data_IF_487145600778
#
_entry.id   IF_487145600778
#
_cell.length_a   1.000
_cell.length_b   1.000
_cell.length_c   1.000
_cell.angle_alpha   90.00
_cell.angle_beta   90.00
_cell.angle_gamma   90.00
#
_symmetry.space_group_name_H-M   'P 1'
#
loop_
_entity.id
_entity.type
_entity.pdbx_description
1 polymer ?
#
# COMPACT_ATOMS: atom_id res chain seq x y z
N UNK A 1 -10.44 16.92 -17.40
CA UNK A 1 -9.23 16.52 -17.12
C UNK A 1 -8.41 17.50 -17.94
N UNK A 2 -7.09 17.28 -17.07
CA UNK A 2 -5.87 17.82 -17.67
C UNK A 2 -5.03 16.77 -18.81
N UNK A 3 -4.73 16.90 -20.08
CA UNK A 3 -4.19 16.67 -21.09
C UNK A 3 -2.75 16.36 -20.69
N UNK A 4 -2.27 15.61 -20.78
CA UNK A 4 -0.34 15.87 -20.74
C UNK A 4 -0.08 14.36 -21.66
N UNK A 5 0.62 14.77 -22.84
CA UNK A 5 1.29 14.13 -23.72
C UNK A 5 2.82 13.66 -23.52
N UNK A 6 3.25 12.50 -23.26
CA UNK A 6 4.49 12.29 -23.14
C UNK A 6 5.41 11.55 -24.32
N UNK A 7 5.74 12.46 -24.93
CA UNK A 7 6.62 11.93 -26.28
C UNK A 7 7.71 10.97 -26.42
N UNK A 8 7.80 10.81 -25.47
CA UNK A 8 9.30 9.04 -25.39
C UNK A 8 8.68 8.06 -24.90
N UNK A 9 7.59 8.25 -24.45
CA UNK A 9 6.67 7.04 -24.55
C UNK A 9 5.38 6.66 -25.60
N UNK A 10 5.14 7.54 -26.37
CA UNK A 10 4.05 8.03 -27.07
C UNK A 10 2.39 7.93 -26.41
N UNK A 11 2.51 8.38 -24.94
CA UNK A 11 1.55 8.35 -24.12
C UNK A 11 1.21 9.34 -23.79
N UNK A 12 -0.57 9.91 -23.62
CA UNK A 12 -1.41 10.78 -23.68
C UNK A 12 -2.37 10.38 -21.92
N UNK A 13 -1.84 11.07 -20.64
CA UNK A 13 -2.43 10.67 -19.92
C UNK A 13 -3.17 11.80 -19.36
N UNK A 14 -4.64 11.51 -18.90
CA UNK A 14 -5.53 12.21 -18.28
C UNK A 14 -5.20 12.44 -17.20
N UNK A 15 -5.24 13.38 -16.55
CA UNK A 15 -5.36 14.24 -14.73
C UNK A 15 -6.79 14.77 -14.77
N UNK A 16 -6.67 14.97 -12.93
CA UNK A 16 -7.82 15.63 -12.88
C UNK A 16 -8.00 15.40 -11.14
N UNK A 17 -7.89 16.72 -10.20
CA UNK A 17 -8.46 16.29 -9.01
C UNK A 17 -10.16 17.03 -8.54
N UNK A 18 -10.74 15.89 -8.42
CA UNK A 18 -12.43 16.42 -8.00
C UNK A 18 -12.63 17.13 -7.25
N UNK A 19 -13.91 17.51 -7.03
CA UNK A 19 -14.61 18.33 -5.86
C UNK A 19 -13.98 17.82 -4.77
N UNK A 20 -14.48 16.52 -4.40
CA UNK A 20 -13.69 16.05 -3.47
C UNK A 20 -12.53 16.04 -2.62
N UNK A 21 -11.41 15.76 -3.44
CA UNK A 21 -10.03 16.04 -3.25
C UNK A 21 -9.40 14.74 -3.81
N UNK A 22 -10.12 13.74 -4.54
CA UNK A 22 -9.60 12.74 -5.37
C UNK A 22 -8.38 13.01 -6.43
N UNK A 23 -7.60 12.16 -6.38
CA UNK A 23 -6.65 12.53 -7.76
C UNK A 23 -7.15 11.68 -8.39
N UNK A 24 -7.45 11.92 -9.82
CA UNK A 24 -7.38 10.61 -11.38
C UNK A 24 -6.75 10.86 -11.88
N UNK A 25 -5.94 9.80 -12.19
CA UNK A 25 -4.75 9.46 -12.93
C UNK A 25 -5.51 8.76 -14.02
N UNK A 26 -5.77 8.58 -15.51
CA UNK A 26 -6.38 8.20 -16.45
C UNK A 26 -5.30 7.93 -17.76
N UNK A 27 -4.92 6.65 -17.97
CA UNK A 27 -4.27 5.81 -19.55
C UNK A 27 -5.05 5.02 -20.51
N UNK A 28 -5.44 5.49 -21.48
CA UNK A 28 -6.44 4.49 -22.08
C UNK A 28 -5.28 4.04 -22.97
N UNK A 29 -5.61 2.61 -23.28
CA UNK A 29 -4.72 1.73 -24.30
C UNK A 29 -5.84 1.16 -25.23
N UNK A 30 -6.35 1.21 -26.11
CA UNK A 30 -7.37 0.71 -27.11
C UNK A 30 -7.06 -0.53 -27.46
N UNK A 31 -5.52 -0.73 -27.18
CA UNK A 31 -4.94 -1.85 -27.59
C UNK A 31 -5.00 -3.22 -27.16
N UNK A 32 -5.22 -2.79 -25.73
CA UNK A 32 -5.70 -3.68 -25.14
C UNK A 32 -6.30 -4.54 -24.35
N UNK A 33 -6.72 -5.55 -24.11
CA UNK A 33 -8.69 -5.92 -23.72
C UNK A 33 -9.04 -6.00 -22.37
N UNK A 34 -7.51 -5.78 -21.53
CA UNK A 34 -7.81 -5.42 -20.37
C UNK A 34 -7.71 -4.09 -19.71
N UNK A 35 -8.50 -4.11 -18.71
CA UNK A 35 -8.81 -3.06 -17.87
C UNK A 35 -8.27 -2.94 -16.26
N UNK A 36 -7.04 -2.51 -15.68
CA UNK A 36 -6.21 -2.54 -14.47
C UNK A 36 -6.75 -1.42 -14.07
N UNK A 37 -7.72 -1.30 -12.25
CA UNK A 37 -7.87 -0.33 -11.86
C UNK A 37 -7.00 -0.30 -10.70
N UNK A 38 -6.91 0.77 -10.44
CA UNK A 38 -6.20 0.57 -8.10
C UNK A 38 -6.74 2.22 -7.70
N UNK A 39 -7.21 1.80 -6.24
CA UNK A 39 -6.97 3.01 -5.62
C UNK A 39 -6.33 2.88 -4.44
N UNK A 40 -5.29 3.69 -3.99
CA UNK A 40 -4.12 4.23 -3.78
C UNK A 40 -3.95 4.75 -2.13
N UNK A 41 -4.54 4.48 -0.90
CA UNK A 41 -4.63 5.50 0.02
C UNK A 41 -3.29 5.74 0.85
N UNK A 42 -3.13 6.90 0.66
CA UNK A 42 -1.62 7.19 1.55
C UNK A 42 -1.89 6.79 3.77
N UNK A 43 -1.83 5.91 3.30
CA UNK A 43 -2.15 4.98 4.65
C UNK A 43 -1.41 3.57 4.64
N UNK A 44 -0.44 3.52 6.14
CA UNK A 44 1.11 2.13 5.76
C UNK A 44 1.13 2.13 6.69
N UNK A 45 1.47 0.81 6.76
CA UNK A 45 2.24 0.61 8.51
C UNK A 45 3.04 1.16 9.30
N UNK A 46 3.58 2.07 8.56
CA UNK A 46 4.33 3.28 9.37
C UNK A 46 3.48 4.51 10.31
N UNK A 47 1.98 4.56 9.62
CA UNK A 47 1.21 5.55 10.05
C UNK A 47 0.72 4.96 11.48
N UNK A 48 1.64 4.94 12.38
CA UNK A 48 0.84 4.58 14.10
C UNK A 48 0.58 5.82 14.90
N UNK A 49 1.56 6.92 14.45
CA UNK A 49 1.50 7.96 15.48
C UNK A 49 0.64 9.10 14.56
N UNK A 50 -0.16 9.82 15.29
CA UNK A 50 -0.54 10.75 14.55
C UNK A 50 -1.48 11.81 15.08
N UNK A 51 -0.82 13.65 15.20
CA UNK A 51 -1.07 14.13 15.97
C UNK A 51 -2.58 14.89 15.56
N UNK A 52 -3.03 14.99 16.31
CA UNK A 52 -4.61 15.03 16.18
C UNK A 52 -4.93 17.31 16.30
N UNK A 53 -6.13 17.24 16.20
CA UNK A 53 -6.34 18.95 15.69
C UNK A 53 -6.10 19.86 17.07
N UNK A 54 -6.11 19.20 18.50
CA UNK A 54 -5.81 20.33 19.47
C UNK A 54 -4.20 19.61 20.10
N UNK A 55 -3.10 19.20 19.00
CA UNK A 55 -2.00 18.90 18.97
C UNK A 55 -1.24 17.66 20.34
N UNK A 56 -2.22 16.78 20.17
CA UNK A 56 -2.16 15.34 21.17
C UNK A 56 -1.65 14.32 20.08
N UNK A 57 -0.90 13.69 20.17
CA UNK A 57 -0.66 12.75 19.66
C UNK A 57 -0.43 11.42 19.80
N UNK A 58 -1.76 10.59 19.09
CA UNK A 58 -2.76 9.62 19.28
C UNK A 58 -1.99 8.14 18.25
N UNK A 59 -1.69 7.08 19.49
CA UNK A 59 -1.08 6.14 19.06
C UNK A 59 -1.89 4.74 18.28
N UNK A 60 -1.51 4.36 17.66
CA UNK A 60 -2.84 2.84 16.79
C UNK A 60 -1.47 1.51 17.38
N UNK A 61 -2.37 0.58 17.23
CA UNK A 61 -1.14 -1.11 17.13
C UNK A 61 -0.75 -0.65 15.66
N UNK A 62 0.49 -1.78 16.06
CA UNK A 62 1.36 -1.50 14.75
C UNK A 62 0.31 -2.82 13.96
N UNK A 63 0.34 -2.84 12.66
CA UNK A 63 -0.67 -3.43 12.02
C UNK A 63 -2.13 -2.94 11.39
N UNK A 64 -2.34 -2.13 11.91
CA UNK A 64 -3.62 -1.72 12.02
C UNK A 64 -4.14 -1.21 10.49
N UNK A 65 -3.12 -0.82 9.63
CA UNK A 65 -3.17 -0.65 8.12
C UNK A 65 -3.44 -1.94 7.56
N UNK A 66 -2.94 -2.92 7.65
CA UNK A 66 -2.99 -3.88 7.00
C UNK A 66 -4.25 -4.99 7.36
N UNK A 67 -4.71 -4.75 9.26
CA UNK A 67 -6.08 -5.84 9.48
C UNK A 67 -7.24 -4.35 8.22
N UNK A 68 -7.08 -3.45 8.55
CA UNK A 68 -8.05 -2.63 7.81
C UNK A 68 -8.15 -2.87 6.16
N UNK A 69 -6.85 -2.97 5.43
CA UNK A 69 -6.80 -3.78 4.41
C UNK A 69 -7.62 -4.78 3.93
N UNK A 70 -7.72 -6.36 5.24
CA UNK A 70 -8.24 -7.60 5.23
C UNK A 70 -10.19 -6.96 4.95
N UNK A 71 -10.31 -6.19 6.55
CA UNK A 71 -11.68 -5.83 6.77
C UNK A 71 -12.82 -4.99 5.80
N UNK A 72 -11.59 -4.58 4.53
CA UNK A 72 -12.69 -3.76 3.66
C UNK A 72 -13.35 -4.59 2.48
N UNK A 73 -12.84 -5.91 2.66
CA UNK A 73 -13.54 -6.85 1.87
C UNK A 73 -14.81 -7.12 2.18
N UNK A 74 -15.18 -7.13 3.35
CA UNK A 74 -16.46 -7.43 4.12
C UNK A 74 -17.27 -6.85 4.12
N UNK A 75 -18.48 -6.83 4.02
CA UNK A 75 -19.79 -6.20 3.33
C UNK A 75 -20.46 -6.57 4.66
N UNK A 76 -21.76 -5.08 4.53
CA UNK A 76 -22.95 -5.05 5.68
C UNK A 76 -23.59 -6.36 5.44
N UNK A 77 -23.75 -7.47 4.96
CA UNK A 77 -24.43 -8.54 5.05
C UNK A 77 -23.68 -9.80 5.24
N UNK A 78 -21.92 -9.42 5.34
CA UNK A 78 -21.10 -10.62 5.46
C UNK A 78 -20.54 -11.54 4.16
N UNK A 79 -21.60 -11.04 2.64
CA UNK A 79 -20.56 -11.06 1.74
C UNK A 79 -19.77 -10.69 1.37
N UNK A 80 -18.59 -10.90 0.57
CA UNK A 80 -17.45 -10.98 0.26
C UNK A 80 -17.00 -9.87 -1.25
N UNK A 81 -16.62 -8.62 -1.18
CA UNK A 81 -16.55 -8.14 -2.31
C UNK A 81 -15.27 -8.64 -3.15
N UNK A 82 -14.24 -9.67 -2.60
CA UNK A 82 -13.34 -10.37 -3.89
C UNK A 82 -14.46 -11.45 -4.41
N UNK A 83 -15.32 -12.02 -3.82
CA UNK A 83 -16.48 -12.73 -4.90
C UNK A 83 -17.37 -12.00 -6.05
N UNK A 84 -17.28 -10.58 -5.43
CA UNK A 84 -18.19 -9.61 -6.48
C UNK A 84 -17.34 -9.60 -7.37
N UNK A 85 -15.92 -9.15 -7.14
CA UNK A 85 -15.58 -8.63 -8.25
C UNK A 85 -15.16 -10.38 -9.37
N UNK A 86 -15.67 -11.63 -8.79
CA UNK A 86 -14.83 -12.26 -9.31
C UNK A 86 -16.04 -13.07 -10.43
N UNK A 87 -17.68 -12.69 -9.79
CA UNK A 87 -18.58 -12.65 -10.32
C UNK A 87 -18.80 -12.30 -11.65
N UNK A 88 -17.85 -10.92 -11.87
CA UNK A 88 -17.69 -9.88 -12.84
C UNK A 88 -16.65 -10.53 -13.74
N UNK A 89 -16.39 -10.90 -13.47
CA UNK A 89 -14.82 -12.14 -14.29
C UNK A 89 -13.31 -11.17 -13.87
N UNK A 90 -13.13 -10.48 -12.79
CA UNK A 90 -12.58 -9.24 -12.42
C UNK A 90 -11.63 -10.22 -11.61
N UNK A 91 -10.36 -9.98 -11.64
CA UNK A 91 -9.06 -10.42 -10.73
C UNK A 91 -8.84 -9.20 -9.59
N UNK A 92 -9.04 -9.13 -8.66
CA UNK A 92 -9.37 -8.50 -7.40
C UNK A 92 -7.79 -8.67 -6.40
N UNK A 93 -7.39 -7.52 -6.11
CA UNK A 93 -5.78 -7.93 -4.94
C UNK A 93 -6.16 -6.28 -4.16
N UNK A 94 -5.61 -6.51 -3.11
CA UNK A 94 -5.16 -5.48 -2.22
C UNK A 94 -3.40 -5.80 -1.78
N UNK A 95 -2.70 -4.56 -1.48
CA UNK A 95 -1.79 -4.87 -0.63
C UNK A 95 -1.54 -3.53 0.15
N UNK A 96 -1.22 -3.81 1.63
CA UNK A 96 -0.69 -2.42 2.35
C UNK A 96 1.15 -2.84 2.19
N UNK A 97 1.59 -1.72 2.37
CA UNK A 97 3.20 -1.53 2.27
C UNK A 97 3.67 -0.64 3.46
N UNK A 98 4.97 0.51 3.66
CA UNK A 98 5.03 0.84 4.56
C UNK A 98 4.23 2.29 4.86
N UNK A 99 4.06 2.71 3.48
CA UNK A 99 3.60 4.51 3.33
C UNK A 99 2.72 4.54 2.48
N UNK A 100 1.74 3.16 2.00
CA UNK A 100 0.17 3.44 1.24
C UNK A 100 -0.29 1.93 1.57
N UNK A 101 -1.24 1.84 1.40
CA UNK A 101 -2.33 0.85 0.75
C UNK A 101 -3.16 0.78 0.03
N UNK A 102 -3.29 -0.40 -1.35
CA UNK A 102 -4.13 -0.02 -2.11
C UNK A 102 -4.51 -1.18 -2.87
N UNK A 103 -5.97 -0.45 -3.16
CA UNK A 103 -6.65 -2.10 -3.53
C UNK A 103 -7.50 -2.14 -5.06
N UNK A 104 -6.93 -2.94 -5.99
CA UNK A 104 -6.99 -3.11 -7.51
C UNK A 104 -7.74 -4.26 -7.89
N UNK A 105 -7.88 -4.13 -9.10
CA UNK A 105 -8.70 -5.08 -10.23
C UNK A 105 -8.30 -4.97 -11.35
N UNK A 106 -8.62 -6.13 -12.37
CA UNK A 106 -7.99 -6.29 -13.41
C UNK A 106 -9.03 -7.30 -13.95
N UNK A 107 -9.54 -6.87 -15.22
CA UNK A 107 -10.99 -7.19 -15.90
C UNK A 107 -10.83 -6.50 -17.70
N UNK A 108 -11.51 -7.92 -18.45
CA UNK A 108 -11.27 -7.59 -19.84
C UNK A 108 -12.80 -7.38 -19.78
N UNK A 109 -13.76 -7.13 -19.26
CA UNK A 109 -15.23 -6.48 -19.26
C UNK A 109 -15.95 -5.98 -18.18
N UNK A 110 -16.78 -5.65 -17.85
CA UNK A 110 -17.91 -5.06 -16.74
C UNK A 110 -16.82 -3.92 -15.94
N UNK A 111 -16.22 -3.27 -16.92
CA UNK A 111 -15.12 -2.21 -16.49
C UNK A 111 -15.94 -1.02 -15.51
N UNK A 112 -17.09 -0.95 -15.66
CA UNK A 112 -17.75 0.41 -15.01
C UNK A 112 -18.13 -0.45 -13.20
N UNK A 113 -18.84 -1.22 -13.91
CA UNK A 113 -18.97 -2.16 -12.47
C UNK A 113 -18.15 -2.52 -11.94
N UNK A 114 -16.97 -3.11 -11.98
CA UNK A 114 -15.69 -3.08 -11.48
C UNK A 114 -15.41 -1.66 -10.90
N UNK A 115 -15.27 -0.33 -11.58
CA UNK A 115 -14.85 0.72 -11.04
C UNK A 115 -15.96 0.54 -9.73
N UNK A 116 -17.24 0.81 -9.94
CA UNK A 116 -18.29 0.79 -8.75
C UNK A 116 -17.40 -0.46 -7.38
N UNK A 117 -16.98 -1.54 -7.60
CA UNK A 117 -16.98 -2.00 -6.74
C UNK A 117 -15.40 -1.85 -5.73
N UNK A 118 -14.69 -0.94 -6.83
CA UNK A 118 -13.61 -0.62 -6.30
C UNK A 118 -13.47 0.29 -5.73
N UNK A 119 -14.92 1.49 -5.96
CA UNK A 119 -15.31 2.51 -4.97
C UNK A 119 -16.19 2.18 -3.69
N UNK A 120 -16.76 1.39 -3.83
CA UNK A 120 -17.29 0.80 -2.48
C UNK A 120 -16.85 0.24 -1.72
N UNK A 121 -15.67 -0.75 -2.16
CA UNK A 121 -14.51 -1.08 -1.24
C UNK A 121 -13.82 -0.08 -0.61
N UNK A 122 -13.50 1.17 -0.96
CA UNK A 122 -12.32 2.14 -0.21
C UNK A 122 -13.46 3.07 0.85
N UNK A 123 -14.80 3.42 0.50
CA UNK A 123 -15.60 3.69 0.60
C UNK A 123 -16.52 3.77 2.05
N UNK A 124 -16.94 2.24 1.92
CA UNK A 124 -17.81 1.38 3.10
C UNK A 124 -16.73 0.93 3.40
N UNK A 125 -17.16 0.89 5.08
CA UNK A 125 -16.50 0.10 6.18
C UNK A 125 -17.80 -0.58 7.16
N UNK A 126 -17.51 -1.76 7.41
CA UNK A 126 -18.38 -2.51 8.25
C UNK A 126 -17.93 -3.40 8.73
N UNK A 127 -17.53 -3.06 10.48
CA UNK A 127 -16.94 -3.77 11.24
C UNK A 127 -17.88 -3.97 12.49
N UNK A 128 -17.51 -5.25 12.74
CA UNK A 128 -18.25 -5.96 14.16
C UNK A 128 -17.04 -6.51 14.57
N UNK A 129 -17.46 -6.53 16.06
CA UNK A 129 -16.25 -6.96 17.31
C UNK A 129 -16.05 -8.59 17.00
N UNK A 130 -17.02 -9.15 16.47
CA UNK A 130 -16.89 -10.56 16.42
C UNK A 130 -16.60 -10.90 14.69
N UNK A 131 -16.60 -9.74 14.14
CA UNK A 131 -15.76 -10.41 12.74
C UNK A 131 -14.67 -9.68 13.01
N UNK A 132 -14.08 -8.98 13.56
CA UNK A 132 -12.49 -8.30 14.06
C UNK A 132 -11.93 -9.64 14.80
N UNK A 133 -12.79 -9.97 15.75
CA UNK A 133 -11.76 -11.20 16.78
C UNK A 133 -11.45 -12.08 15.30
N UNK A 134 -12.20 -12.79 14.19
CA UNK A 134 -12.17 -13.64 13.23
C UNK A 134 -10.47 -13.15 12.75
N UNK A 135 -10.82 -11.73 12.16
CA UNK A 135 -9.68 -11.48 11.59
C UNK A 135 -8.41 -11.36 12.25
N UNK A 136 -8.42 -11.16 13.75
CA UNK A 136 -7.36 -11.20 14.75
C UNK A 136 -6.70 -12.80 14.43
N UNK A 137 -7.46 -14.07 14.26
CA UNK A 137 -6.86 -15.16 14.73
C UNK A 137 -6.80 -15.32 12.92
N UNK A 138 -7.31 -15.23 11.82
CA UNK A 138 -6.65 -14.71 10.36
C UNK A 138 -5.27 -14.54 10.59
N UNK A 139 -4.95 -13.53 10.44
CA UNK A 139 -3.83 -12.45 10.61
C UNK A 139 -2.82 -13.13 11.61
N UNK A 140 -3.24 -13.48 12.90
CA UNK A 140 -2.04 -14.27 13.25
C UNK A 140 -0.74 -15.88 12.96
N UNK A 141 -2.48 -16.06 12.00
CA UNK A 141 -2.00 -17.23 11.07
C UNK A 141 -1.25 -17.06 9.77
N UNK A 142 -1.20 -15.75 9.25
CA UNK A 142 -0.34 -15.41 8.31
C UNK A 142 0.80 -14.51 8.78
N UNK A 143 1.05 -13.87 9.94
CA UNK A 143 2.17 -13.63 10.63
C UNK A 143 2.96 -14.78 11.17
N UNK A 144 2.80 -15.44 11.58
CA UNK A 144 2.88 -16.97 11.66
C UNK A 144 3.65 -17.69 10.53
N UNK A 145 2.86 -17.46 9.20
CA UNK A 145 3.67 -18.09 8.05
C UNK A 145 4.51 -17.21 7.63
N UNK A 146 4.71 -15.71 7.80
CA UNK A 146 5.71 -15.36 7.85
C UNK A 146 7.01 -15.00 8.85
N UNK A 147 6.89 -15.68 9.73
CA UNK A 147 8.07 -16.09 10.70
C UNK A 147 8.69 -17.52 10.06
N UNK A 148 7.75 -18.47 9.65
CA UNK A 148 8.86 -18.97 9.21
C UNK A 148 9.55 -19.05 7.86
N UNK A 149 9.17 -18.17 7.53
CA UNK A 149 10.16 -17.80 6.14
C UNK A 149 11.59 -16.70 6.08
N UNK A 150 12.74 -17.47 5.77
CA UNK A 150 13.75 -17.45 6.38
C UNK A 150 13.86 -15.73 5.83
N UNK A 151 13.60 -15.67 3.98
CA UNK A 151 13.66 -14.30 3.59
C UNK A 151 12.82 -12.78 3.91
N UNK A 152 11.57 -13.18 4.37
CA UNK A 152 10.78 -12.25 5.55
C UNK A 152 11.84 -11.67 6.65
N UNK A 153 12.00 -12.73 7.85
CA UNK A 153 12.39 -12.60 8.70
C UNK A 153 14.25 -11.97 8.60
N UNK A 154 14.86 -12.39 7.89
CA UNK A 154 16.52 -11.38 7.19
C UNK A 154 15.64 -10.11 6.44
N UNK A 155 14.89 -9.80 5.93
CA UNK A 155 14.43 -8.42 5.74
C UNK A 155 13.81 -7.53 6.62
N UNK A 156 12.58 -8.06 7.44
CA UNK A 156 12.29 -7.16 8.68
C UNK A 156 13.69 -7.10 9.69
N UNK A 157 14.68 -8.21 9.93
CA UNK A 157 15.53 -8.00 10.82
C UNK A 157 16.86 -6.96 10.32
N UNK A 158 16.74 -6.63 8.95
CA UNK A 158 17.73 -5.32 7.96
C UNK A 158 16.92 -4.36 8.83
N UNK A 159 15.91 -4.07 8.22
CA UNK A 159 15.38 -3.47 8.37
C UNK A 159 15.31 -2.74 9.87
N UNK A 160 15.17 -3.43 11.02
CA UNK A 160 15.11 -3.05 12.35
C UNK A 160 16.14 -2.89 12.60
N UNK A 161 17.83 -3.23 12.49
CA UNK A 161 19.02 -3.10 12.28
C UNK A 161 18.96 -1.19 11.81
N UNK A 162 18.60 -1.28 10.74
CA UNK A 162 18.56 -0.08 10.41
C UNK A 162 17.97 0.92 10.70
N UNK A 163 16.85 0.77 10.75
CA UNK A 163 15.95 1.96 11.54
C UNK A 163 15.22 1.35 12.87
N UNK A 164 15.88 1.45 13.71
CA UNK A 164 15.48 0.82 15.33
C UNK A 164 14.82 1.61 15.82
N UNK A 165 13.66 1.32 16.65
CA UNK A 165 12.81 2.17 17.21
C UNK A 165 11.90 3.05 16.88
N UNK A 166 11.48 2.70 15.38
CA UNK A 166 10.75 3.33 14.34
C UNK A 166 9.50 2.22 14.13
N UNK A 167 8.53 2.57 13.37
CA UNK A 167 8.11 1.43 12.59
C UNK A 167 8.26 1.08 11.65
N UNK A 168 8.89 1.49 11.10
CA UNK A 168 10.36 0.81 10.25
C UNK A 168 10.66 -0.93 10.45
N UNK A 169 10.83 -0.50 12.21
CA UNK A 169 11.96 -2.01 12.48
C UNK A 169 10.31 -2.74 12.81
N UNK A 170 8.97 -2.64 12.56
CA UNK A 170 8.06 -3.50 12.96
C UNK A 170 7.56 -3.94 11.77
N UNK A 171 7.23 -5.37 11.65
CA UNK A 171 6.42 -6.23 10.59
C UNK A 171 5.30 -5.25 9.88
N UNK A 172 4.88 -5.22 9.20
CA UNK A 172 3.97 -4.86 7.83
C UNK A 172 2.16 -5.03 8.62
N UNK A 173 2.69 -6.61 9.27
CA UNK A 173 1.01 -7.02 9.57
C UNK A 173 1.15 -6.87 11.19
N UNK A 174 2.29 -6.39 12.03
CA UNK A 174 1.65 -6.58 12.87
C UNK A 174 2.75 -7.51 14.33
N UNK A 175 2.62 -7.08 15.32
CA UNK A 175 2.88 -8.66 16.46
C UNK A 175 1.66 -8.70 16.70
N UNK A 176 2.03 -10.16 17.59
CA UNK A 176 0.95 -10.78 17.92
C UNK A 176 0.20 -9.78 19.40
N UNK A 177 0.82 -9.27 19.83
CA UNK A 177 0.69 -8.65 20.93
C UNK A 177 -0.19 -7.13 20.05
N UNK A 178 0.74 -7.07 19.41
CA UNK A 178 -0.33 -5.62 18.67
C UNK A 178 -1.87 -5.92 17.65
N UNK A 179 -1.56 -6.84 17.22
CA UNK A 179 -2.93 -7.24 16.61
C UNK A 179 -3.87 -7.88 17.23
N UNK A 180 -3.67 -7.87 18.85
CA UNK A 180 -4.78 -8.25 19.55
C UNK A 180 -5.61 -7.48 20.47
N UNK A 181 -4.20 -5.85 20.25
CA UNK A 181 -4.99 -4.63 21.01
C UNK A 181 -5.85 -4.23 19.65
N UNK A 182 -5.66 -4.07 18.40
CA UNK A 182 -6.83 -3.87 17.26
C UNK A 182 -8.14 -4.02 17.33
N UNK A 183 -9.06 -3.10 17.76
CA UNK A 183 -10.23 -3.22 18.09
C UNK A 183 -11.18 -2.25 17.07
N UNK A 184 -12.60 -2.34 17.10
CA UNK A 184 -13.95 -1.74 16.77
C UNK A 184 -13.42 -0.42 16.53
N UNK A 185 -13.33 0.39 17.55
CA UNK A 185 -12.92 1.50 17.84
C UNK A 185 -11.52 2.51 17.16
N UNK A 186 -10.49 1.58 17.17
CA UNK A 186 -9.23 2.32 15.90
C UNK A 186 -9.84 2.23 14.88
N UNK A 187 -9.92 0.83 14.35
CA UNK A 187 -10.39 0.37 13.16
C UNK A 187 -11.13 1.76 12.47
N UNK A 188 -12.28 1.69 13.37
CA UNK A 188 -13.36 3.00 12.81
C UNK A 188 -12.56 4.70 12.43
N UNK A 189 -11.63 4.67 14.14
CA UNK A 189 -11.35 6.11 13.57
C UNK A 189 -9.90 6.45 12.65
N UNK A 190 -9.35 4.90 11.87
CA UNK A 190 -8.48 4.98 11.11
C UNK A 190 -8.98 4.99 9.46
N UNK A 191 -10.01 4.35 9.42
CA UNK A 191 -11.13 4.57 8.40
C UNK A 191 -11.44 5.59 8.19
N UNK A 192 -11.88 6.45 9.15
CA UNK A 192 -12.57 7.76 9.75
C UNK A 192 -11.56 8.94 8.73
N UNK A 193 -10.28 8.67 9.62
CA UNK A 193 -9.32 9.71 9.25
C UNK A 193 -8.25 9.32 8.10
N UNK A 194 -8.00 8.13 7.43
CA UNK A 194 -7.32 8.09 5.84
C UNK A 194 -7.99 7.81 5.30
N UNK A 195 -9.28 6.66 4.99
CA UNK A 195 -10.12 6.82 3.94
C UNK A 195 -11.00 8.15 3.60
N UNK A 196 -10.30 9.12 3.03
CA UNK A 196 -10.82 10.51 2.40
C UNK A 196 -10.13 10.32 1.60
N UNK A 197 -11.19 11.04 0.38
CA UNK A 197 -10.74 11.20 -1.45
C UNK A 197 -9.40 11.97 -1.42
N UNK A 198 -9.18 13.49 -0.45
CA UNK A 198 -8.65 13.72 -0.49
C UNK A 198 -6.71 12.99 -0.02
N UNK A 199 -6.96 12.16 0.28
CA UNK A 199 -5.64 10.91 0.59
C UNK A 199 -5.51 10.01 -0.02
N UNK A 200 -6.35 9.98 -1.25
CA UNK A 200 -6.73 8.59 -2.30
C UNK A 200 -5.91 9.61 -3.49
N UNK A 201 -5.89 8.17 -3.96
CA UNK A 201 -5.50 8.51 -5.92
C UNK A 201 -6.03 7.23 -6.36
N UNK A 202 -7.03 7.59 -7.45
CA UNK A 202 -7.11 6.59 -8.41
C UNK A 202 -6.54 6.42 -9.76
N UNK A 203 -5.99 4.99 -10.14
CA UNK A 203 -5.46 4.82 -11.43
C UNK A 203 -6.15 4.42 -12.33
N UNK A 204 -6.29 4.29 -13.52
CA UNK A 204 -6.79 3.50 -14.50
C UNK A 204 -5.91 3.12 -15.61
N UNK A 205 -5.67 2.20 -16.09
CA UNK A 205 -4.98 1.89 -17.65
C UNK A 205 -5.80 1.04 -18.44
N UNK A 206 -5.75 0.84 -19.63
CA UNK A 206 -6.15 -0.24 -20.99
C UNK A 206 -7.62 0.85 -21.66
N UNK A 207 -7.90 -0.98 -21.64
CA UNK A 207 -9.32 -0.45 -22.66
C UNK A 207 -10.67 0.08 -22.48
N UNK A 208 -10.84 1.44 -21.99
CA UNK A 208 -11.85 2.34 -21.42
C UNK A 208 -12.20 3.53 -22.51
N UNK A 209 -13.10 4.24 -22.31
CA UNK A 209 -13.14 5.65 -23.28
C UNK A 209 -13.38 6.58 -21.80
N UNK A 210 -12.78 7.74 -22.02
CA UNK A 210 -12.22 8.29 -20.86
C UNK A 210 -13.47 9.40 -20.43
N UNK A 211 -14.18 9.80 -21.53
CA UNK A 211 -15.73 10.02 -21.17
C UNK A 211 -16.83 9.26 -20.28
N UNK A 212 -17.05 7.84 -20.27
CA UNK A 212 -17.39 6.92 -19.56
C UNK A 212 -17.10 7.09 -18.52
N UNK A 213 -15.92 7.07 -17.80
CA UNK A 213 -15.17 7.59 -16.65
C UNK A 213 -15.78 8.83 -15.88
N UNK A 214 -15.59 10.12 -17.10
CA UNK A 214 -15.88 11.32 -16.52
C UNK A 214 -17.61 11.07 -16.05
N UNK A 215 -18.19 10.62 -17.04
CA UNK A 215 -19.37 10.30 -16.55
C UNK A 215 -19.63 10.00 -15.29
N UNK A 216 -19.22 8.66 -14.98
CA UNK A 216 -19.70 8.01 -13.94
C UNK A 216 -19.14 9.18 -12.88
N UNK A 217 -18.18 10.03 -12.53
CA UNK A 217 -17.74 11.20 -11.51
C UNK A 217 -18.62 12.32 -11.60
N UNK A 218 -19.12 12.77 -12.59
CA UNK A 218 -20.13 13.62 -12.74
C UNK A 218 -21.70 13.59 -11.80
N UNK A 219 -22.02 12.05 -12.54
CA UNK A 219 -23.33 11.69 -12.08
C UNK A 219 -23.10 11.38 -10.38
N UNK A 220 -22.20 11.04 -10.18
CA UNK A 220 -21.62 10.57 -8.24
C UNK A 220 -21.95 11.81 -7.69
N UNK A 221 -22.96 12.01 -6.73
CA UNK A 221 -22.56 12.96 -5.89
C UNK A 221 -21.58 13.33 -5.05
N UNK A 222 -20.52 13.71 -4.95
CA UNK A 222 -19.36 14.01 -4.64
C UNK A 222 -19.45 14.91 -3.48
N UNK A 223 -19.41 14.23 -2.05
CA UNK A 223 -19.43 14.91 -0.79
C UNK A 223 -18.45 15.57 -0.51
N UNK A 224 -18.29 16.95 -0.57
CA UNK A 224 -16.76 17.81 -0.23
C UNK A 224 -16.93 18.32 1.27
N UNK A 225 -15.54 17.02 1.44
CA UNK A 225 -15.59 16.98 3.10
C UNK A 225 -14.40 17.53 3.35
N UNK A 226 -14.48 18.15 4.86
CA UNK A 226 -13.81 18.98 5.12
C UNK A 226 -12.33 18.34 4.96
N UNK A 227 -11.13 19.19 4.44
CA UNK A 227 -9.87 18.54 3.96
C UNK A 227 -8.80 18.66 4.99
N UNK A 228 -9.11 17.78 6.18
CA UNK A 228 -7.79 18.48 7.00
C UNK A 228 -7.09 16.97 6.42
N UNK A 229 -5.52 17.44 6.62
CA UNK A 229 -4.88 16.73 5.90
C UNK A 229 -3.86 15.77 7.36
N UNK A 230 -3.85 14.99 6.98
CA UNK A 230 -3.06 13.86 8.20
C UNK A 230 -1.53 14.39 8.39
N UNK A 231 -1.60 15.04 9.98
CA UNK A 231 -0.48 15.43 10.19
C UNK A 231 0.33 13.81 10.70
N UNK A 232 1.67 13.80 10.04
CA UNK A 232 2.70 12.26 10.13
C UNK A 232 3.67 12.74 11.28
N UNK A 233 3.42 12.08 12.34
CA UNK A 233 5.19 12.29 12.98
C UNK A 233 6.13 12.07 12.25
N UNK A 234 7.33 12.81 12.37
CA UNK A 234 8.56 12.17 12.13
C UNK A 234 9.42 11.42 12.77
N UNK A 235 9.75 10.06 12.71
CA UNK A 235 11.05 9.74 13.29
C UNK A 235 12.14 10.52 13.34
N UNK A 236 12.50 10.13 14.65
CA UNK A 236 13.56 10.35 15.58
C UNK A 236 14.54 9.26 15.09
N UNK A 237 15.18 9.06 14.17
CA UNK A 237 16.27 8.06 13.27
C UNK A 237 17.47 7.75 14.59
N UNK A 238 17.70 6.69 14.83
CA UNK A 238 18.59 5.81 16.12
C UNK A 238 20.30 5.75 15.09
N UNK A 239 20.90 5.49 15.97
CA UNK A 239 22.06 4.78 15.01
C UNK A 239 21.81 3.41 14.49
N UNK A 240 22.87 2.94 13.57
CA UNK A 240 22.53 1.73 12.67
C UNK A 240 22.88 0.65 13.66
N UNK A 241 22.20 0.10 14.21
CA UNK A 241 22.54 -1.46 14.54
C UNK A 241 23.66 -1.98 13.71
N UNK A 242 24.86 -2.76 13.80
CA UNK A 242 25.93 -3.10 12.44
C UNK A 242 25.32 -4.40 12.97
N UNK A 243 25.23 -5.46 13.23
CA UNK A 243 24.91 -6.71 13.59
C UNK A 243 23.89 -7.73 13.79
N UNK A 244 23.36 -8.25 13.24
CA UNK A 244 22.45 -9.38 14.02
C UNK A 244 22.85 -10.82 13.66
N UNK A 245 22.05 -11.71 14.06
CA UNK A 245 22.04 -13.07 13.06
C UNK A 245 20.78 -13.90 14.17
N UNK A 246 20.51 -14.61 13.40
CA UNK A 246 19.15 -15.64 13.93
C UNK A 246 19.60 -16.96 13.34
N UNK A 247 18.95 -17.95 13.92
CA UNK A 247 19.25 -19.67 13.08
C UNK A 247 17.57 -19.92 13.27
N UNK A 248 17.67 -20.69 11.72
CA UNK A 248 16.29 -20.91 11.49
C UNK A 248 16.64 -22.39 10.65
N UNK A 249 15.80 -22.99 10.37
CA UNK A 249 15.89 -24.04 9.47
C UNK A 249 16.11 -23.74 8.15
N UNK A 250 16.96 -23.47 7.43
CA UNK A 250 17.38 -23.28 6.22
C UNK A 250 18.43 -24.57 5.93
N UNK A 251 18.25 -24.70 4.16
CA UNK A 251 19.38 -25.72 3.62
C UNK A 251 20.97 -24.41 3.47
N UNK A 252 20.46 -23.28 3.55
CA UNK A 252 22.33 -22.61 3.37
C UNK A 252 22.25 -21.54 3.91
N UNK A 253 23.10 -20.55 4.71
CA UNK A 253 23.28 -19.71 5.11
C UNK A 253 22.46 -18.43 4.16
N UNK A 254 22.02 -17.34 4.81
CA UNK A 254 21.42 -16.03 4.34
C UNK A 254 22.32 -15.37 4.59
N UNK A 255 22.42 -14.49 3.85
CA UNK A 255 22.85 -12.79 4.44
C UNK A 255 22.51 -11.32 3.44
N UNK A 256 22.00 -10.72 4.60
CA UNK A 256 21.43 -9.19 3.87
C UNK A 256 22.61 -8.10 4.45
N UNK A 257 22.79 -7.03 3.47
CA UNK A 257 23.66 -6.32 3.97
C UNK A 257 22.61 -4.70 3.68
N UNK A 258 22.59 -4.31 4.34
CA UNK A 258 21.57 -3.17 4.29
C UNK A 258 22.42 -1.75 4.43
N UNK A 259 22.08 -0.89 3.99
CA UNK A 259 22.54 0.16 4.30
C UNK A 259 21.97 1.46 3.86
N UNK A 260 22.03 2.57 5.48
CA UNK A 260 21.11 3.72 5.51
C UNK A 260 21.59 5.03 4.66
N UNK A 261 21.03 5.47 3.69
CA UNK A 261 21.19 6.69 3.13
C UNK A 261 20.98 7.75 4.32
N UNK A 262 22.32 8.63 4.41
CA UNK A 262 22.61 9.83 5.16
C UNK A 262 22.11 11.30 4.36
N UNK A 263 21.35 10.93 3.29
CA UNK A 263 21.14 12.35 3.06
C UNK A 263 19.54 12.53 2.46
N UNK A 264 19.20 13.46 3.53
CA UNK A 264 17.48 13.70 2.41
C UNK A 264 17.15 14.35 1.06
N UNK A 265 16.15 13.48 0.44
CA UNK A 265 15.93 13.21 -0.90
C UNK A 265 14.83 14.05 -0.93
N UNK A 266 14.90 15.70 -1.73
CA UNK A 266 13.31 16.27 -2.02
C UNK A 266 12.63 15.40 -2.92
N UNK A 267 10.93 15.64 -2.62
CA UNK A 267 10.22 14.51 -2.84
C UNK A 267 10.36 14.75 -4.47
N UNK A 268 10.62 15.75 -5.25
CA UNK A 268 10.27 15.70 -7.24
C UNK A 268 11.65 15.10 -7.27
N UNK A 269 12.66 14.61 -6.34
CA UNK A 269 14.12 14.08 -7.18
C UNK A 269 14.21 12.23 -6.89
N UNK A 270 13.03 12.20 -5.91
CA UNK A 270 13.24 11.12 -4.97
C UNK A 270 13.03 9.61 -5.88
N UNK A 271 11.71 9.95 -7.36
CA UNK A 271 11.66 9.07 -8.32
C UNK A 271 13.38 9.01 -8.83
N UNK A 272 13.74 9.90 -9.54
CA UNK A 272 14.82 9.60 -10.10
C UNK A 272 16.03 8.85 -9.15
N UNK A 273 16.48 9.36 -8.23
CA UNK A 273 17.28 8.93 -7.03
C UNK A 273 16.96 7.38 -6.88
N UNK A 274 15.33 6.80 -6.79
CA UNK A 274 15.48 5.37 -6.36
C UNK A 274 15.79 4.70 -8.03
N UNK A 275 15.48 5.08 -8.75
CA UNK A 275 15.55 4.77 -10.27
C UNK A 275 17.32 4.62 -10.42
N UNK A 276 17.87 5.80 -10.43
CA UNK A 276 19.75 5.51 -10.19
C UNK A 276 20.28 4.80 -8.99
N UNK A 277 19.51 4.36 -7.93
CA UNK A 277 20.22 3.28 -6.44
C UNK A 277 19.96 2.12 -7.84
N UNK A 278 18.54 1.46 -7.82
CA UNK A 278 18.33 0.61 -8.72
C UNK A 278 19.34 0.57 -9.95
N UNK A 279 19.75 1.23 -10.26
CA UNK A 279 20.84 1.32 -11.60
C UNK A 279 22.03 0.70 -11.76
N UNK A 280 22.51 1.60 -10.45
CA UNK A 280 23.63 1.53 -9.49
C UNK A 280 23.73 0.00 -8.95
N UNK A 281 23.12 -0.55 -8.23
CA UNK A 281 22.99 -1.80 -7.69
C UNK A 281 23.42 -3.02 -8.50
N UNK A 282 22.50 -2.86 -9.33
CA UNK A 282 22.46 -3.65 -10.84
C UNK A 282 23.55 -3.76 -11.38
N UNK A 283 24.20 -2.18 -11.81
CA UNK A 283 25.86 -2.29 -12.73
C UNK A 283 26.22 -3.12 -11.57
N UNK A 284 26.64 -2.85 -10.31
CA UNK A 284 27.50 -3.73 -8.90
C UNK A 284 27.18 -4.92 -8.54
N UNK A 285 26.28 -5.22 -8.84
CA UNK A 285 25.64 -6.86 -7.92
C UNK A 285 24.73 -7.74 -9.44
N UNK A 286 24.17 -6.94 -10.16
CA UNK A 286 23.25 -7.82 -11.35
C UNK A 286 24.25 -8.97 -11.84
N UNK A 287 23.31 -9.74 -12.47
CA UNK A 287 23.72 -11.09 -13.08
C UNK A 287 24.74 -10.54 -13.96
N UNK A 288 25.05 -9.50 -14.75
CA UNK A 288 26.28 -9.70 -15.30
C UNK A 288 27.62 -8.72 -15.10
N UNK A 289 27.13 -8.17 -13.50
CA UNK A 289 28.74 -7.69 -12.96
C UNK A 289 29.79 -9.09 -12.77
N UNK A 290 30.94 -8.61 -12.89
CA UNK A 290 32.23 -9.42 -12.39
C UNK A 290 32.17 -9.78 -11.00
N UNK A 291 31.53 -9.15 -9.85
CA UNK A 291 31.17 -9.67 -8.50
C UNK A 291 29.80 -10.30 -8.34
N UNK A 292 29.22 -10.62 -9.25
CA UNK A 292 27.51 -11.34 -9.56
C UNK A 292 28.76 -12.87 -9.29
N UNK A 293 29.44 -12.92 -10.98
CA UNK A 293 29.98 -14.00 -11.33
C UNK A 293 30.69 -14.23 -10.16
N UNK A 294 32.25 -14.10 -9.63
CA UNK A 294 32.59 -14.06 -8.48
C UNK A 294 32.01 -14.79 -7.36
N UNK A 295 31.09 -14.05 -7.04
CA UNK A 295 30.45 -14.69 -5.81
C UNK A 295 29.22 -15.74 -6.33
N UNK A 296 28.80 -16.35 -7.36
CA UNK A 296 28.39 -17.48 -7.65
C UNK A 296 29.01 -18.56 -7.99
N UNK A 297 30.15 -18.42 -8.33
CA UNK A 297 31.06 -19.25 -8.80
C UNK A 297 31.87 -19.63 -7.40
N UNK A 298 32.11 -18.89 -6.61
CA UNK A 298 32.93 -19.14 -5.50
C UNK A 298 32.09 -20.24 -4.26
#
# INVERSE_FOLDING_TARGET
>A
FEEKYYPAVKEMVYRTRLSNGLTVALLPKKEFKEVYGSVTIQFGSVDTLVTEVDGDVKSYPAGIAHFLEHKLFERKDSSDLLSAFTSLGADSNAFTSFTKTSYLFSATDHFLENLELLDELVTSAHFTEDSILREQDIIQQEREMYQDDPDSCLFFSTLANLYPSTPLATDIVGSEESISQINLTNLQENFTRFYKPVNMSLFLVGNFDVERVQDYFERKELKVLDVQEVVREKFVLQDVQQTDSMRMDVSSPKLAIGIRGNREVADAECYRHNILLKLLFAMMFGWTSDRFQKLYES
#
